data_IF_573431041878
#
_entry.id   IF_573431041878
#
_cell.length_a   1.000
_cell.length_b   1.000
_cell.length_c   1.000
_cell.angle_alpha   90.00
_cell.angle_beta   90.00
_cell.angle_gamma   90.00
#
_symmetry.space_group_name_H-M   'P 1'
#
loop_
_entity.id
_entity.type
_entity.pdbx_description
1 polymer ?
#
# COMPACT_ATOMS: atom_id res chain seq x y z
N UNK A 1 32.59 2.78 -2.99
CA UNK A 1 31.81 2.50 -1.82
C UNK A 1 32.86 2.89 -0.27
N UNK A 2 33.05 3.79 0.10
CA UNK A 2 33.50 3.98 0.87
C UNK A 2 33.92 3.37 2.43
N UNK A 3 33.07 2.16 2.95
CA UNK A 3 33.32 1.38 4.17
C UNK A 3 32.64 1.99 5.04
N UNK A 4 31.55 2.85 4.96
CA UNK A 4 31.16 3.71 6.14
C UNK A 4 29.98 2.91 6.65
N UNK A 5 29.79 3.01 7.91
CA UNK A 5 28.37 2.31 8.42
C UNK A 5 27.46 3.00 8.14
N UNK A 6 26.44 2.13 8.26
CA UNK A 6 25.06 2.56 8.33
C UNK A 6 24.24 2.76 9.01
N UNK A 7 23.90 3.71 10.10
CA UNK A 7 22.99 3.99 11.03
C UNK A 7 21.54 3.50 10.62
N UNK A 8 20.84 3.44 11.41
CA UNK A 8 19.14 2.82 11.07
C UNK A 8 18.48 4.25 11.56
N UNK A 9 17.70 5.26 10.54
CA UNK A 9 17.19 6.03 11.26
C UNK A 9 15.95 6.79 10.22
N UNK A 10 14.79 7.60 10.77
CA UNK A 10 14.14 7.91 9.92
C UNK A 10 14.55 9.51 9.22
N UNK A 11 13.86 8.83 7.90
CA UNK A 11 14.50 10.48 7.04
C UNK A 11 13.07 11.09 6.74
N UNK A 12 13.13 12.00 6.37
CA UNK A 12 12.43 13.30 5.58
C UNK A 12 12.87 13.36 4.10
N UNK A 13 11.91 13.84 3.06
CA UNK A 13 11.97 13.99 2.32
C UNK A 13 11.99 15.51 1.86
N UNK A 14 13.23 16.22 1.01
CA UNK A 14 12.84 17.97 0.49
C UNK A 14 12.58 17.61 -0.99
N UNK A 15 11.12 18.21 -1.03
CA UNK A 15 11.37 18.25 -2.38
C UNK A 15 11.99 19.63 -3.23
N UNK A 16 12.10 20.86 -2.50
CA UNK A 16 12.99 21.81 -3.00
C UNK A 16 14.03 21.24 -3.42
N UNK A 17 15.43 20.66 -1.99
CA UNK A 17 16.56 20.42 -2.61
C UNK A 17 16.73 19.17 -3.13
N UNK A 18 16.11 18.22 -3.21
CA UNK A 18 15.54 16.80 -3.75
C UNK A 18 16.89 15.67 -2.72
N UNK A 19 17.09 16.05 -1.62
CA UNK A 19 17.41 15.35 -0.71
C UNK A 19 16.78 15.11 0.55
N UNK A 20 17.37 13.80 1.22
CA UNK A 20 16.28 13.22 2.53
C UNK A 20 17.55 13.42 3.13
N UNK A 21 16.43 14.17 4.73
CA UNK A 21 17.04 14.41 5.86
C UNK A 21 16.87 13.89 7.00
N UNK A 22 17.65 13.55 7.73
CA UNK A 22 17.58 12.75 8.55
C UNK A 22 16.52 13.48 9.73
N UNK A 23 15.86 12.86 10.81
CA UNK A 23 14.89 13.29 11.53
C UNK A 23 15.51 13.04 13.07
N UNK A 24 15.36 11.78 13.35
CA UNK A 24 15.72 11.02 14.53
C UNK A 24 16.10 9.84 14.61
N UNK A 25 17.19 9.62 15.36
CA UNK A 25 17.75 8.00 15.34
C UNK A 25 16.66 7.28 16.07
N UNK A 26 16.76 6.17 15.20
CA UNK A 26 16.09 5.01 15.78
C UNK A 26 17.09 4.03 16.49
N UNK A 27 17.27 4.32 17.59
CA UNK A 27 18.28 4.03 18.80
C UNK A 27 17.47 2.26 19.09
N UNK A 28 16.15 2.48 19.27
CA UNK A 28 15.73 0.65 18.98
C UNK A 28 14.30 0.88 18.41
N UNK A 29 13.51 -0.02 18.08
CA UNK A 29 12.17 -0.11 17.48
C UNK A 29 11.18 -0.19 18.60
N UNK A 30 10.27 0.40 18.89
CA UNK A 30 9.23 1.10 19.84
C UNK A 30 8.83 -0.43 20.04
N UNK A 31 8.28 -0.66 21.24
CA UNK A 31 7.36 -1.75 21.74
C UNK A 31 6.21 -1.22 21.86
N UNK A 32 5.45 -1.50 20.48
CA UNK A 32 4.36 -0.77 20.98
C UNK A 32 2.88 -2.05 21.60
N UNK A 33 3.89 -2.70 22.21
CA UNK A 33 2.80 -3.83 22.69
C UNK A 33 1.37 -4.08 22.95
N UNK A 34 1.53 -5.09 21.73
CA UNK A 34 0.38 -5.33 20.67
C UNK A 34 -0.27 -6.24 21.58
N UNK A 35 -1.80 -6.02 21.72
CA UNK A 35 -2.53 -7.07 22.68
C UNK A 35 -3.84 -6.98 21.81
N UNK A 36 -4.54 -8.03 21.79
CA UNK A 36 -6.22 -7.71 21.34
C UNK A 36 -6.85 -6.58 22.68
N UNK A 37 -7.69 -6.17 21.62
CA UNK A 37 -8.31 -4.88 22.18
C UNK A 37 -9.48 -5.53 22.99
N UNK A 38 -9.37 -6.10 24.50
CA UNK A 38 -10.31 -6.54 25.39
C UNK A 38 -12.10 -5.77 25.27
N UNK A 39 -11.98 -4.64 24.95
CA UNK A 39 -13.24 -3.91 24.74
C UNK A 39 -14.04 -3.68 23.19
N UNK A 40 -12.98 -5.13 22.42
CA UNK A 40 -13.53 -4.87 20.58
C UNK A 40 -13.40 -6.67 20.69
N UNK A 41 -14.39 -6.81 20.29
CA UNK A 41 -14.78 -8.65 19.94
C UNK A 41 -14.27 -8.91 18.46
N UNK A 42 -13.32 -10.16 18.37
CA UNK A 42 -13.01 -10.47 16.85
C UNK A 42 -14.42 -10.15 15.83
N UNK A 43 -13.35 -9.31 14.77
CA UNK A 43 -14.49 -9.09 13.45
C UNK A 43 -14.33 -10.40 12.80
N UNK A 44 -15.65 -10.81 12.58
CA UNK A 44 -15.86 -12.16 12.08
C UNK A 44 -17.06 -11.67 10.63
N UNK A 45 -16.71 -12.08 9.12
CA UNK A 45 -16.95 -11.89 8.28
C UNK A 45 -17.62 -13.06 7.60
N UNK A 46 -18.39 -13.58 7.34
CA UNK A 46 -19.49 -14.74 6.84
C UNK A 46 -19.19 -14.76 4.70
N UNK A 47 -18.78 -15.88 4.64
CA UNK A 47 -18.34 -15.98 2.53
C UNK A 47 -19.82 -15.69 2.36
N UNK A 48 -20.84 -15.35 2.52
CA UNK A 48 -22.37 -15.01 2.04
C UNK A 48 -21.92 -13.41 1.96
N UNK A 49 -21.46 -12.54 2.83
CA UNK A 49 -20.96 -11.26 2.99
C UNK A 49 -20.39 -10.65 1.78
N UNK A 50 -18.84 -11.53 1.83
CA UNK A 50 -17.43 -11.30 0.77
C UNK A 50 -18.25 -11.45 -0.82
N UNK A 51 -18.66 -12.30 -0.79
CA UNK A 51 -19.11 -12.67 -1.97
C UNK A 51 -20.32 -11.43 -2.45
N UNK A 52 -21.00 -10.87 -1.64
CA UNK A 52 -22.31 -9.67 -2.27
C UNK A 52 -20.89 -8.88 -2.37
N UNK A 53 -20.38 -8.36 -1.69
CA UNK A 53 -19.79 -7.16 -1.69
C UNK A 53 -18.66 -7.37 -3.17
N UNK A 54 -18.00 -8.50 -3.35
CA UNK A 54 -17.21 -9.07 -4.89
C UNK A 54 -18.15 -8.94 -5.99
N UNK A 55 -19.70 -9.24 -6.05
CA UNK A 55 -20.52 -9.31 -7.18
C UNK A 55 -20.76 -7.34 -7.20
N UNK A 56 -21.00 -6.88 -6.46
CA UNK A 56 -20.88 -5.49 -6.26
C UNK A 56 -20.03 -4.06 -7.10
N UNK A 57 -18.81 -5.11 -6.66
CA UNK A 57 -17.27 -4.58 -7.04
C UNK A 57 -17.31 -4.30 -8.55
N UNK A 58 -17.28 -2.68 -8.85
CA UNK A 58 -17.02 -1.93 -10.42
C UNK A 58 -15.95 -3.10 -10.76
N UNK A 59 -15.90 -2.88 -12.38
CA UNK A 59 -14.48 -3.60 -13.18
C UNK A 59 -13.19 -2.86 -13.00
N UNK A 60 -12.44 -3.17 -12.34
CA UNK A 60 -11.11 -3.10 -12.02
C UNK A 60 -10.46 -2.43 -13.03
N UNK A 61 -9.42 -1.61 -12.74
CA UNK A 61 -8.68 -0.96 -13.75
C UNK A 61 -8.32 -1.74 -14.86
N UNK A 62 -7.74 -3.32 -14.64
CA UNK A 62 -6.87 -3.95 -15.35
C UNK A 62 -7.64 -4.32 -16.38
N UNK A 63 -8.92 -4.87 -15.58
CA UNK A 63 -10.02 -5.45 -16.43
C UNK A 63 -10.36 -4.75 -17.45
N UNK A 64 -10.72 -3.64 -16.91
CA UNK A 64 -11.19 -2.64 -18.03
C UNK A 64 -10.38 -2.75 -19.32
N UNK A 65 -9.15 -1.85 -19.12
CA UNK A 65 -7.97 -1.58 -19.42
C UNK A 65 -7.80 -3.37 -20.88
N UNK A 66 -8.00 -4.53 -20.30
CA UNK A 66 -7.70 -5.71 -21.20
C UNK A 66 -9.19 -5.94 -21.82
N UNK A 67 -10.69 -5.11 -21.65
CA UNK A 67 -11.64 -5.38 -21.97
C UNK A 67 -11.08 -4.21 -23.71
N UNK A 68 -11.21 -3.26 -23.00
CA UNK A 68 -10.91 -1.79 -23.85
C UNK A 68 -10.43 -2.54 -25.03
N UNK A 69 -9.08 -3.21 -24.77
CA UNK A 69 -7.92 -3.77 -25.79
C UNK A 69 -8.92 -4.26 -26.76
N UNK A 70 -9.38 -5.45 -26.17
CA UNK A 70 -9.74 -6.47 -26.54
C UNK A 70 -11.60 -6.37 -27.47
N UNK A 71 -12.48 -5.55 -27.18
CA UNK A 71 -13.00 -5.39 -27.45
C UNK A 71 -13.92 -4.28 -28.87
N UNK A 72 -12.68 -3.06 -28.20
CA UNK A 72 -12.50 -1.82 -29.10
C UNK A 72 -11.28 -2.04 -29.95
N UNK A 73 -10.27 -3.08 -29.89
CA UNK A 73 -9.20 -2.95 -30.56
C UNK A 73 -7.88 -1.87 -30.19
N UNK A 74 -8.47 -1.20 -28.51
CA UNK A 74 -7.46 0.22 -28.65
C UNK A 74 -6.38 -0.20 -28.04
N UNK A 75 -5.31 0.70 -28.31
CA UNK A 75 -3.90 0.39 -28.14
C UNK A 75 -3.64 0.55 -26.50
N UNK A 76 -2.58 0.03 -25.95
CA UNK A 76 -2.29 -0.02 -24.84
C UNK A 76 -2.31 1.21 -24.10
N UNK A 77 -1.69 2.60 -25.10
CA UNK A 77 -1.78 3.20 -24.36
C UNK A 77 -2.69 4.19 -24.80
N UNK A 78 -3.86 4.21 -25.06
CA UNK A 78 -5.17 4.64 -25.32
C UNK A 78 -6.13 3.63 -24.32
N UNK A 79 -6.15 2.52 -23.92
CA UNK A 79 -6.39 1.81 -22.45
C UNK A 79 -6.39 1.86 -21.33
N UNK A 80 -5.05 2.34 -21.62
CA UNK A 80 -4.98 3.00 -19.47
C UNK A 80 -5.53 3.91 -19.31
#
# INVERSE_FOLDING_TARGET
EDGGKIDQETRLFDPNKGETRSMRSKEEAHDYRYFPDPDLLPLEFDQAYVDALAKDLPELPDAKKARLISSLGLSTYDAS
#
